data_IF_137558721190
#
_entry.id   IF_137558721190
#
_cell.length_a   1.000
_cell.length_b   1.000
_cell.length_c   1.000
_cell.angle_alpha   90.00
_cell.angle_beta   90.00
_cell.angle_gamma   90.00
#
_symmetry.space_group_name_H-M   'P 1'
#
loop_
_entity.id
_entity.type
_entity.pdbx_description
1 polymer ?
#
# COMPACT_ATOMS: atom_id res chain seq x y z
N UNK A 1 60.44 9.19 -13.69
CA UNK A 1 59.64 9.54 -12.89
C UNK A 1 60.22 10.95 -12.21
N UNK A 2 59.77 12.45 -12.28
CA UNK A 2 60.53 13.27 -11.35
C UNK A 2 59.30 13.54 -10.34
N UNK A 3 60.18 14.15 -9.77
CA UNK A 3 59.29 14.77 -8.45
C UNK A 3 58.11 15.40 -8.59
N UNK A 4 57.50 16.20 -9.57
CA UNK A 4 56.67 17.00 -10.04
C UNK A 4 55.32 16.17 -10.82
N UNK A 5 56.22 14.88 -11.50
CA UNK A 5 55.25 14.32 -11.46
C UNK A 5 54.69 13.40 -11.01
N UNK A 6 55.52 13.23 -9.61
CA UNK A 6 54.66 12.35 -8.66
C UNK A 6 53.89 12.73 -7.92
N UNK A 7 54.06 14.55 -7.48
CA UNK A 7 53.03 15.25 -6.75
C UNK A 7 52.28 15.45 -7.46
N UNK A 8 51.68 15.43 -8.66
CA UNK A 8 50.61 15.81 -9.55
C UNK A 8 49.42 14.59 -9.48
N UNK A 9 50.99 13.00 -9.18
CA UNK A 9 50.06 11.55 -9.27
C UNK A 9 48.97 12.01 -7.63
N UNK A 10 49.57 12.16 -7.10
CA UNK A 10 49.44 12.15 -5.75
C UNK A 10 48.45 13.20 -5.07
N UNK A 11 48.29 14.35 -5.61
CA UNK A 11 47.20 15.41 -5.81
C UNK A 11 45.93 14.74 -6.60
N UNK A 12 46.54 14.06 -7.31
CA UNK A 12 44.98 13.82 -8.36
C UNK A 12 44.05 12.48 -8.07
N UNK A 13 45.29 11.60 -7.21
CA UNK A 13 45.02 10.21 -6.38
C UNK A 13 44.03 10.80 -4.79
N UNK A 14 44.63 11.56 -4.43
CA UNK A 14 43.57 12.75 -3.16
C UNK A 14 42.38 13.13 -3.77
N UNK A 15 42.86 13.88 -5.21
CA UNK A 15 41.11 14.11 -5.33
C UNK A 15 40.25 12.73 -5.65
N UNK A 16 40.29 11.87 -6.38
CA UNK A 16 39.82 11.16 -6.74
C UNK A 16 38.84 10.30 -5.66
N UNK A 17 39.57 9.88 -4.28
CA UNK A 17 39.60 9.17 -3.13
C UNK A 17 38.31 10.15 -2.79
N UNK A 18 38.47 11.20 -2.90
CA UNK A 18 37.63 12.41 -1.92
C UNK A 18 36.54 12.32 -2.69
N UNK A 19 36.39 11.81 -3.92
CA UNK A 19 34.78 12.16 -4.80
C UNK A 19 34.35 10.74 -4.69
N UNK A 20 34.98 9.86 -4.91
CA UNK A 20 34.63 8.34 -4.64
C UNK A 20 34.18 8.36 -3.23
N UNK A 21 34.71 8.89 -2.37
CA UNK A 21 33.76 8.57 -0.92
C UNK A 21 32.52 8.85 -0.83
N UNK A 22 32.83 10.81 -0.77
CA UNK A 22 31.07 11.36 -1.57
C UNK A 22 30.44 10.94 -1.94
N UNK A 23 30.51 10.59 -3.18
CA UNK A 23 29.45 9.21 -4.10
C UNK A 23 29.30 8.42 -3.51
N UNK A 24 30.01 7.38 -2.84
CA UNK A 24 29.78 6.48 -2.01
C UNK A 24 29.01 6.24 -1.15
N UNK A 25 29.02 7.58 -0.27
CA UNK A 25 28.61 7.79 0.92
C UNK A 25 26.82 8.49 0.06
N UNK A 26 26.85 9.44 -0.70
CA UNK A 26 25.47 9.69 -1.00
C UNK A 26 24.27 8.52 -1.81
N UNK A 27 25.30 8.03 -3.26
CA UNK A 27 24.77 6.65 -3.14
C UNK A 27 24.08 5.78 -2.31
N UNK A 28 24.75 5.28 -1.20
CA UNK A 28 24.88 4.83 0.31
C UNK A 28 23.22 5.00 1.01
N UNK A 29 23.18 6.34 0.73
CA UNK A 29 22.11 6.73 1.73
C UNK A 29 20.92 6.78 0.57
N UNK A 30 20.29 7.15 -0.45
CA UNK A 30 20.09 7.44 -1.68
C UNK A 30 19.35 5.48 -1.33
N UNK A 31 20.07 4.81 -1.81
CA UNK A 31 19.92 3.40 -1.93
C UNK A 31 19.38 2.62 -0.71
N UNK A 32 20.01 2.84 0.37
CA UNK A 32 19.45 2.64 2.00
C UNK A 32 17.91 2.77 1.88
N UNK A 33 17.49 4.38 1.58
CA UNK A 33 16.54 5.15 1.57
C UNK A 33 14.67 4.60 0.36
N UNK A 34 15.40 4.38 -0.42
CA UNK A 34 14.89 3.78 -1.39
C UNK A 34 14.54 2.57 -1.23
N UNK A 35 15.41 1.27 -1.00
CA UNK A 35 15.27 0.06 -0.58
C UNK A 35 14.08 0.23 0.33
N UNK A 36 14.47 0.82 1.54
CA UNK A 36 12.92 1.23 2.79
C UNK A 36 12.23 1.48 2.37
N UNK A 37 11.90 2.59 1.13
CA UNK A 37 10.37 2.56 0.97
C UNK A 37 9.65 2.20 0.02
N UNK A 38 10.34 1.31 -0.74
CA UNK A 38 10.14 0.62 -1.70
C UNK A 38 9.30 -0.88 -0.88
N UNK A 39 10.34 -2.12 -0.03
CA UNK A 39 9.70 -2.45 1.03
C UNK A 39 8.31 -1.71 1.89
N UNK A 40 8.14 -0.89 2.23
CA UNK A 40 7.00 -0.27 2.78
C UNK A 40 5.75 -0.42 1.86
N UNK A 41 6.07 -0.04 0.71
CA UNK A 41 5.24 0.38 -0.43
C UNK A 41 4.52 -1.05 -1.15
N UNK A 42 5.53 -1.63 -0.95
CA UNK A 42 5.13 -3.22 -1.70
C UNK A 42 3.92 -3.67 -0.45
N UNK A 43 4.71 -3.69 0.86
CA UNK A 43 3.78 -4.13 1.69
C UNK A 43 2.25 -3.70 1.65
N UNK A 44 2.26 -2.23 1.69
CA UNK A 44 0.54 -1.60 1.59
C UNK A 44 0.28 -1.71 0.59
N UNK A 45 0.76 -2.07 -0.83
CA UNK A 45 0.32 -1.77 -2.01
C UNK A 45 -0.49 -3.43 -2.07
N UNK A 46 -0.12 -4.46 -1.79
CA UNK A 46 -0.15 -6.36 -1.64
C UNK A 46 -1.46 -6.26 -0.54
N UNK A 47 -1.57 -5.27 0.47
CA UNK A 47 -2.69 -5.29 1.68
C UNK A 47 -4.56 -4.82 1.07
N UNK A 48 -3.34 -3.18 0.41
CA UNK A 48 -4.84 -2.07 -0.06
C UNK A 48 -4.92 -2.79 -1.71
N UNK A 49 -4.32 -3.83 -2.55
CA UNK A 49 -5.14 -4.60 -3.60
C UNK A 49 -5.89 -5.91 -3.37
N UNK A 50 -5.46 -6.65 -2.19
CA UNK A 50 -6.47 -7.21 -1.70
C UNK A 50 -7.67 -6.93 -1.63
N UNK A 51 -7.62 -6.33 -0.64
CA UNK A 51 -8.84 -5.01 0.34
C UNK A 51 -10.04 -5.26 -1.21
N UNK A 52 -9.27 -3.90 -2.06
CA UNK A 52 -9.94 -3.35 -3.60
C UNK A 52 -9.97 -4.94 -4.45
N UNK A 53 -9.69 -5.49 -4.40
CA UNK A 53 -10.44 -7.13 -5.09
C UNK A 53 -11.19 -7.16 -4.47
N UNK A 54 -11.25 -7.67 -3.08
CA UNK A 54 -12.77 -8.22 -2.17
C UNK A 54 -13.55 -7.57 -2.25
N UNK A 55 -13.65 -6.27 -2.17
CA UNK A 55 -15.04 -4.87 -2.20
C UNK A 55 -15.45 -5.34 -3.65
N UNK A 56 -14.45 -5.00 -4.44
CA UNK A 56 -14.92 -5.00 -5.85
C UNK A 56 -15.98 -6.53 -6.41
N UNK A 57 -15.06 -7.75 -5.81
CA UNK A 57 -16.29 -8.84 -5.73
C UNK A 57 -17.58 -8.75 -5.14
N UNK A 58 -17.76 -8.16 -4.26
CA UNK A 58 -18.81 -7.73 -3.57
C UNK A 58 -19.67 -6.89 -4.48
N UNK A 59 -19.17 -5.72 -4.78
CA UNK A 59 -19.68 -4.79 -5.59
C UNK A 59 -20.20 -5.44 -7.24
N UNK A 60 -19.39 -6.26 -7.42
CA UNK A 60 -19.97 -7.08 -9.09
C UNK A 60 -21.12 -8.28 -8.44
N UNK A 61 -20.99 -8.82 -7.31
CA UNK A 61 -22.41 -9.88 -6.78
C UNK A 61 -23.35 -8.90 -6.80
N UNK A 62 -23.44 -7.96 -6.09
CA UNK A 62 -24.72 -6.81 -5.82
C UNK A 62 -25.18 -6.60 -7.22
N UNK A 63 -24.24 -5.84 -8.04
CA UNK A 63 -24.79 -5.54 -9.54
C UNK A 63 -24.93 -7.03 -10.09
N UNK A 64 -24.71 -7.83 -10.13
CA UNK A 64 -25.25 -9.25 -11.29
C UNK A 64 -26.53 -9.69 -10.01
N UNK A 65 -26.91 -9.58 -9.21
CA UNK A 65 -27.68 -10.09 -8.71
C UNK A 65 -28.99 -8.96 -8.60
N UNK A 66 -28.82 -7.90 -8.88
CA UNK A 66 -30.05 -6.53 -8.80
C UNK A 66 -30.60 -6.90 -10.71
N UNK A 67 -29.11 -7.46 -11.59
CA UNK A 67 -29.61 -7.96 -13.11
C UNK A 67 -30.47 -8.44 -13.05
N UNK A 68 -30.62 -9.66 -11.97
CA UNK A 68 -31.36 -10.76 -12.37
C UNK A 68 -32.55 -10.75 -11.63
N UNK A 69 -32.39 -9.85 -10.47
CA UNK A 69 -33.95 -9.88 -9.58
C UNK A 69 -34.88 -8.32 -10.47
N UNK A 70 -34.14 -7.87 -11.54
CA UNK A 70 -34.50 -6.47 -11.86
C UNK A 70 -35.09 -5.23 -10.62
N UNK A 71 -34.76 -5.48 -9.61
CA UNK A 71 -34.39 -4.43 -8.74
C UNK A 71 -33.49 -3.49 -8.67
N UNK A 72 -33.80 -2.55 -8.29
CA UNK A 72 -33.11 -1.28 -7.98
C UNK A 72 -31.53 -1.61 -7.34
N UNK A 73 -30.46 -1.12 -8.46
CA UNK A 73 -28.68 -1.40 -7.54
C UNK A 73 -28.98 -0.24 -6.21
N UNK A 74 -29.12 -1.23 -5.24
CA UNK A 74 -28.99 -0.32 -4.16
C UNK A 74 -27.37 -0.69 -3.86
N UNK A 75 -26.33 0.14 -4.09
CA UNK A 75 -24.78 0.35 -3.78
C UNK A 75 -24.70 0.48 -1.91
N UNK A 76 -24.25 -0.54 -1.37
CA UNK A 76 -23.90 -0.37 0.05
C UNK A 76 -22.91 0.52 0.10
N UNK A 77 -23.50 1.63 1.42
CA UNK A 77 -22.00 2.36 1.61
C UNK A 77 -20.72 2.17 1.72
N UNK A 78 -20.49 0.59 2.39
CA UNK A 78 -18.68 0.04 2.26
C UNK A 78 -18.14 0.12 0.98
N UNK A 79 -19.01 0.06 -0.42
CA UNK A 79 -18.77 -1.05 -1.94
C UNK A 79 -18.63 0.91 -2.45
N UNK A 80 -19.06 1.95 -1.91
CA UNK A 80 -18.71 3.35 -2.57
C UNK A 80 -17.45 3.64 -3.22
N UNK A 81 -16.97 3.20 -2.48
CA UNK A 81 -15.09 3.57 -2.89
C UNK A 81 -14.54 2.20 -2.67
N UNK A 82 -15.06 1.16 -3.16
CA UNK A 82 -14.46 -0.13 -3.54
C UNK A 82 -12.61 -0.16 -4.04
N UNK A 83 -12.50 0.96 -4.66
CA UNK A 83 -11.07 1.10 -5.34
C UNK A 83 -10.00 1.59 -4.67
N UNK A 84 -10.82 2.40 -3.42
CA UNK A 84 -9.81 2.63 -1.91
C UNK A 84 -9.39 1.34 -1.36
N UNK A 85 -9.76 0.46 -1.23
CA UNK A 85 -9.62 -0.74 -0.75
C UNK A 85 -10.01 -0.38 1.06
N UNK A 86 -11.16 0.11 1.62
CA UNK A 86 -11.03 0.69 2.64
C UNK A 86 -10.26 1.04 3.26
N UNK A 87 -9.25 2.16 2.43
CA UNK A 87 -8.21 2.72 3.10
C UNK A 87 -8.44 3.17 4.20
N UNK A 88 -8.08 3.14 5.77
CA UNK A 88 -8.10 4.03 6.79
C UNK A 88 -7.31 5.43 6.99
N UNK A 89 -6.36 5.33 6.01
CA UNK A 89 -5.72 6.38 6.21
C UNK A 89 -6.21 8.20 5.06
N UNK A 90 -6.56 6.89 3.88
CA UNK A 90 -7.69 7.79 3.45
C UNK A 90 -8.85 8.60 3.57
N UNK A 91 -9.14 7.66 4.58
CA UNK A 91 -10.58 8.35 5.55
C UNK A 91 -10.47 8.87 6.65
N UNK A 92 -9.21 8.39 7.36
CA UNK A 92 -8.93 9.40 8.55
C UNK A 92 -7.83 9.60 8.94
N UNK A 93 -7.14 9.90 8.40
CA UNK A 93 -5.63 10.32 8.56
C UNK A 93 -4.90 10.94 9.98
N UNK A 94 -5.69 11.34 10.63
CA UNK A 94 -5.55 11.88 11.92
C UNK A 94 -5.79 10.94 13.38
N UNK A 95 -6.79 10.14 12.73
CA UNK A 95 -7.00 8.66 14.11
C UNK A 95 -5.87 8.02 14.02
N UNK A 96 -4.84 7.69 13.10
CA UNK A 96 -4.04 6.47 13.19
C UNK A 96 -2.80 6.81 13.93
N UNK A 97 -2.89 5.85 14.76
CA UNK A 97 -1.81 5.58 16.07
C UNK A 97 -0.17 5.60 15.65
N UNK A 98 0.76 6.37 16.12
CA UNK A 98 2.22 6.49 15.25
C UNK A 98 2.45 5.96 13.84
N UNK A 99 1.86 6.40 13.00
CA UNK A 99 1.96 6.73 11.95
C UNK A 99 3.06 6.48 10.85
N UNK A 100 4.05 6.54 11.96
CA UNK A 100 5.83 6.40 10.98
C UNK A 100 5.70 5.07 11.13
N UNK A 101 5.44 3.74 11.74
CA UNK A 101 5.47 2.81 11.75
C UNK A 101 4.32 1.93 11.13
N UNK A 102 4.85 1.31 10.17
CA UNK A 102 4.16 0.72 8.74
C UNK A 102 3.44 -0.24 9.45
N UNK A 103 4.31 -1.44 10.52
CA UNK A 103 2.97 -2.69 10.95
C UNK A 103 1.82 -2.08 11.74
N UNK A 104 2.28 -1.07 12.45
CA UNK A 104 0.80 -0.57 13.20
C UNK A 104 -0.26 -0.04 12.48
N UNK A 105 0.29 0.52 11.14
CA UNK A 105 -0.43 1.20 9.68
C UNK A 105 -1.10 -0.26 9.58
N UNK A 106 -0.09 -1.20 8.88
CA UNK A 106 -1.06 -2.42 8.63
C UNK A 106 -1.77 -3.22 9.34
N UNK A 107 -1.21 -3.55 10.29
CA UNK A 107 -2.47 -4.10 11.03
C UNK A 107 -3.81 -3.37 11.40
N UNK A 108 -3.66 -1.92 11.65
CA UNK A 108 -5.10 -0.86 11.91
C UNK A 108 -5.99 -1.56 10.54
N UNK A 109 -5.67 -1.32 9.18
CA UNK A 109 -6.00 -1.61 8.37
C UNK A 109 -6.51 -2.66 8.21
N UNK A 110 -5.96 -4.22 8.08
CA UNK A 110 -6.24 -5.23 8.52
C UNK A 110 -7.41 -5.25 9.42
N UNK A 111 -7.42 -4.59 10.78
CA UNK A 111 -8.25 -4.68 11.79
C UNK A 111 -9.72 -4.29 11.27
N UNK A 112 -9.91 -3.30 10.27
CA UNK A 112 -10.82 -2.44 10.10
C UNK A 112 -11.01 -2.66 8.91
N UNK A 113 -10.72 -3.36 7.99
CA UNK A 113 -11.22 -4.05 6.94
C UNK A 113 -11.72 -5.52 7.00
N UNK A 114 -11.22 -6.39 7.88
CA UNK A 114 -11.95 -7.61 8.58
C UNK A 114 -13.10 -7.01 9.22
N UNK A 115 -13.54 -6.05 9.97
CA UNK A 115 -14.67 -5.30 10.35
C UNK A 115 -15.68 -5.17 9.11
N UNK A 116 -15.21 -4.35 8.27
CA UNK A 116 -16.04 -4.27 7.01
C UNK A 116 -16.37 -5.57 6.15
N UNK A 117 -15.67 -6.45 5.67
CA UNK A 117 -15.88 -7.45 5.88
C UNK A 117 -16.74 -8.65 6.34
N UNK A 118 -17.21 -8.31 7.54
CA UNK A 118 -18.16 -8.94 8.53
C UNK A 118 -19.26 -8.78 8.39
N UNK A 119 -19.30 -7.10 8.69
CA UNK A 119 -20.70 -6.47 8.17
C UNK A 119 -21.24 -6.87 6.84
N UNK A 120 -20.61 -7.01 5.56
CA UNK A 120 -20.84 -7.49 4.13
C UNK A 120 -21.20 -8.77 4.08
N UNK A 121 -20.50 -9.54 4.99
CA UNK A 121 -20.64 -10.75 4.70
C UNK A 121 -22.20 -11.20 5.94
N UNK A 122 -22.18 -10.86 7.00
CA UNK A 122 -23.84 -10.43 7.10
C UNK A 122 -24.83 -10.05 6.45
N UNK A 123 -25.02 -8.98 5.82
CA UNK A 123 -25.76 -8.20 4.96
C UNK A 123 -26.01 -9.37 3.50
N UNK A 124 -24.87 -9.93 3.28
CA UNK A 124 -25.36 -10.91 1.66
C UNK A 124 -25.36 -12.35 2.61
N UNK A 125 -25.40 -12.36 3.48
CA UNK A 125 -25.37 -14.01 3.68
C UNK A 125 -27.04 -14.11 4.50
N UNK A 126 -28.28 -12.83 5.04
CA UNK A 126 -29.14 -12.70 4.86
C UNK A 126 -29.54 -12.73 3.38
N UNK A 127 -29.36 -12.47 2.51
CA UNK A 127 -29.74 -12.50 1.14
C UNK A 127 -29.83 -13.77 0.31
N UNK A 128 -29.80 -15.11 1.24
CA UNK A 128 -29.84 -16.29 0.38
C UNK A 128 -30.86 -16.84 1.18
N UNK A 129 -32.50 -16.43 1.42
CA UNK A 129 -33.65 -17.05 1.86
C UNK A 129 -33.56 -18.53 0.71
N UNK A 130 -33.27 -19.43 1.46
CA UNK A 130 -34.00 -21.00 0.98
C UNK A 130 -35.03 -21.39 0.63
N UNK A 131 -35.59 -19.86 -0.46
CA UNK A 131 -37.26 -20.43 -0.94
C UNK A 131 -37.48 -20.04 -2.45
N UNK A 132 -35.93 -20.98 -2.88
CA UNK A 132 -35.95 -21.36 -4.22
C UNK A 132 -35.41 -22.88 -4.51
N UNK A 133 -35.76 -23.90 -4.03
CA UNK A 133 -35.30 -24.89 -4.63
C UNK A 133 -37.16 -25.93 -4.01
#
# INVERSE_FOLDING_TARGET
MDLEEMNDITQTSNKIQNISRKTGLREGITAGRDSNFQKSFDRGFEEGFKNGFLLGKYKGTLSAKSKQTSTEEKLHPLLEHASRGSCDICKNSESIPNKEDIDTLIDTQKKSFKNTVQILNLEFKEGISDDQI
#
